data_IF_514503988047
#
_entry.id   IF_514503988047
#
_cell.length_a   1.000
_cell.length_b   1.000
_cell.length_c   1.000
_cell.angle_alpha   90.00
_cell.angle_beta   90.00
_cell.angle_gamma   90.00
#
_symmetry.space_group_name_H-M   'P 1'
#
loop_
_entity.id
_entity.type
_entity.pdbx_description
1 polymer ?
#
# COMPACT_ATOMS: atom_id res chain seq x y z
N UNK A 1 66.18 16.12 -3.12
CA UNK A 1 65.03 14.90 -3.69
C UNK A 1 64.09 14.63 -2.12
N UNK A 2 62.69 15.11 -2.20
CA UNK A 2 62.43 15.45 -0.93
C UNK A 2 61.61 14.06 0.05
N UNK A 3 62.11 14.20 1.35
CA UNK A 3 61.64 13.31 1.98
C UNK A 3 59.91 12.96 2.69
N UNK A 4 59.23 13.59 1.72
CA UNK A 4 57.61 13.08 1.79
C UNK A 4 57.18 11.78 1.63
N UNK A 5 58.07 10.91 0.64
CA UNK A 5 57.00 10.14 -0.01
C UNK A 5 56.49 8.88 1.48
N UNK A 6 57.83 8.84 2.81
CA UNK A 6 57.78 8.15 3.79
C UNK A 6 56.88 8.54 4.95
N UNK A 7 56.47 9.57 4.85
CA UNK A 7 55.40 10.11 5.73
C UNK A 7 54.17 9.39 5.47
N UNK A 8 53.80 9.83 4.44
CA UNK A 8 52.41 8.84 3.90
C UNK A 8 51.95 7.47 3.92
N UNK A 9 52.93 6.49 4.56
CA UNK A 9 53.02 5.64 4.59
C UNK A 9 52.80 5.12 6.10
N UNK A 10 53.32 6.05 6.75
CA UNK A 10 52.65 5.51 8.05
C UNK A 10 51.33 6.44 8.75
N UNK A 11 50.71 6.85 8.23
CA UNK A 11 49.44 7.24 8.41
C UNK A 11 48.12 6.18 8.03
N UNK A 12 48.81 5.19 7.23
CA UNK A 12 48.07 4.05 7.05
C UNK A 12 47.60 3.50 8.32
N UNK A 13 48.25 3.52 9.33
CA UNK A 13 48.08 2.40 10.69
C UNK A 13 47.90 2.93 11.27
N UNK A 14 47.81 4.45 11.86
CA UNK A 14 47.01 5.09 12.81
C UNK A 14 45.50 5.38 12.32
N UNK A 15 44.88 4.38 12.56
CA UNK A 15 42.94 5.12 12.47
C UNK A 15 42.61 6.37 12.52
N UNK A 16 42.28 7.12 11.56
CA UNK A 16 41.22 8.11 11.89
C UNK A 16 41.13 8.88 10.71
N UNK A 17 39.95 8.54 10.16
CA UNK A 17 39.50 9.04 9.22
C UNK A 17 37.67 8.84 9.35
N UNK A 18 37.27 10.05 8.97
CA UNK A 18 36.00 10.30 9.00
C UNK A 18 35.06 9.87 8.10
N UNK A 19 33.65 9.53 7.76
CA UNK A 19 32.77 9.01 6.75
C UNK A 19 32.20 10.00 5.56
N UNK A 20 32.95 11.20 6.19
CA UNK A 20 32.37 12.32 4.68
C UNK A 20 34.20 12.20 3.71
N UNK A 21 34.71 11.61 4.16
CA UNK A 21 36.29 11.81 3.55
C UNK A 21 36.13 10.37 2.84
N UNK A 22 35.61 9.73 3.03
CA UNK A 22 35.40 8.88 2.34
C UNK A 22 34.61 8.54 0.64
N UNK A 23 33.70 9.63 0.93
CA UNK A 23 32.19 10.11 -0.13
C UNK A 23 33.64 10.95 -1.71
N UNK A 24 34.07 11.63 -1.18
CA UNK A 24 35.25 12.63 -2.43
C UNK A 24 35.99 12.04 -2.77
N UNK A 25 36.84 10.68 -2.17
CA UNK A 25 37.12 9.60 -3.54
C UNK A 25 36.91 8.78 -3.91
N UNK A 26 36.00 8.40 -3.58
CA UNK A 26 34.86 7.39 -4.83
C UNK A 26 34.52 8.16 -5.80
N UNK A 27 34.25 9.38 -5.62
CA UNK A 27 33.40 10.39 -7.00
C UNK A 27 34.43 10.50 -7.71
N UNK A 28 35.90 10.69 -7.33
CA UNK A 28 37.09 11.03 -8.13
C UNK A 28 37.63 10.15 -9.35
N UNK A 29 37.70 8.56 -8.37
CA UNK A 29 38.05 7.73 -8.93
C UNK A 29 36.50 7.21 -10.62
N UNK A 30 35.71 7.07 -10.15
CA UNK A 30 34.12 6.80 -11.04
C UNK A 30 34.28 7.81 -12.56
N UNK A 31 35.32 9.08 -12.69
CA UNK A 31 34.95 9.60 -14.06
C UNK A 31 35.98 9.68 -14.73
N UNK A 32 37.27 8.72 -14.61
CA UNK A 32 37.72 8.45 -15.64
C UNK A 32 38.04 6.85 -16.52
N UNK A 33 36.57 6.72 -16.04
CA UNK A 33 36.83 4.98 -17.06
C UNK A 33 35.41 5.33 -18.37
N UNK A 34 35.84 6.38 -18.50
CA UNK A 34 34.94 6.85 -20.38
C UNK A 34 35.37 6.63 -21.41
N UNK A 35 35.72 5.25 -21.67
CA UNK A 35 36.54 5.42 -23.09
C UNK A 35 35.74 4.85 -24.20
N UNK A 36 35.62 5.15 -25.51
CA UNK A 36 34.03 4.52 -25.94
C UNK A 36 35.10 3.71 -27.06
N UNK A 37 34.40 2.00 -27.09
CA UNK A 37 34.71 0.99 -28.21
C UNK A 37 34.60 -0.12 -27.36
N UNK A 38 33.93 -0.92 -27.66
CA UNK A 38 33.87 -2.34 -28.19
C UNK A 38 32.52 -3.13 -28.59
N UNK A 39 32.95 -3.19 -29.81
CA UNK A 39 31.56 -3.98 -30.51
C UNK A 39 31.97 -5.64 -30.16
N UNK A 40 30.08 -6.66 -29.95
CA UNK A 40 30.58 -7.72 -30.08
C UNK A 40 31.50 -8.66 -30.03
N UNK A 41 31.90 -9.07 -29.28
CA UNK A 41 32.84 -10.58 -29.05
C UNK A 41 32.19 -11.35 -27.97
N UNK A 42 31.65 -12.71 -28.16
CA UNK A 42 31.50 -13.91 -27.88
C UNK A 42 31.65 -14.48 -26.08
N UNK A 43 32.18 -13.32 -25.85
CA UNK A 43 32.37 -13.21 -24.30
C UNK A 43 31.14 -13.59 -23.08
N UNK A 44 30.27 -12.67 -23.94
CA UNK A 44 28.97 -12.59 -22.96
C UNK A 44 27.98 -13.64 -23.07
N UNK A 45 28.13 -14.44 -23.60
CA UNK A 45 27.09 -16.07 -23.89
C UNK A 45 28.28 -16.76 -23.00
N UNK A 46 29.28 -16.96 -22.07
CA UNK A 46 29.56 -17.86 -21.60
C UNK A 46 29.16 -18.15 -20.37
N UNK A 47 28.60 -17.02 -19.71
CA UNK A 47 28.26 -16.72 -18.42
C UNK A 47 26.84 -16.99 -17.89
N UNK A 48 26.00 -17.34 -18.86
CA UNK A 48 24.56 -17.66 -18.59
C UNK A 48 24.24 -19.42 -18.23
N UNK A 49 25.07 -19.97 -18.24
CA UNK A 49 25.15 -20.96 -17.94
C UNK A 49 25.68 -22.48 -16.80
N UNK A 50 26.46 -21.31 -16.08
CA UNK A 50 26.78 -22.04 -14.87
C UNK A 50 26.56 -21.07 -13.37
N UNK A 51 25.38 -20.94 -12.98
CA UNK A 51 25.54 -20.20 -11.79
C UNK A 51 24.10 -20.99 -11.04
N UNK A 52 24.05 -22.09 -9.65
CA UNK A 52 23.63 -22.43 -9.11
C UNK A 52 22.42 -21.30 -8.66
N UNK A 53 21.07 -21.69 -8.64
CA UNK A 53 20.40 -21.12 -8.35
C UNK A 53 20.04 -20.93 -6.77
N UNK A 54 21.21 -20.25 -6.25
CA UNK A 54 21.31 -20.17 -4.85
C UNK A 54 21.83 -19.39 -4.15
N UNK A 55 22.01 -18.07 -4.29
CA UNK A 55 22.39 -17.16 -3.91
C UNK A 55 21.76 -15.26 -4.54
N UNK A 56 20.57 -15.42 -3.90
CA UNK A 56 20.67 -13.73 -4.16
C UNK A 56 20.60 -13.64 -2.37
N UNK A 57 21.91 -12.35 -3.10
CA UNK A 57 22.36 -11.78 -1.88
C UNK A 57 21.47 -10.55 -0.97
N UNK A 58 21.61 -11.42 0.08
CA UNK A 58 19.93 -10.76 1.03
C UNK A 58 21.13 -9.76 1.89
N UNK A 59 21.89 -9.01 1.08
CA UNK A 59 22.69 -7.79 1.46
C UNK A 59 21.67 -6.47 1.74
N UNK A 60 20.49 -6.21 1.17
CA UNK A 60 19.77 -4.83 1.05
C UNK A 60 18.76 -4.81 2.13
N UNK A 61 18.37 -6.11 3.25
CA UNK A 61 17.31 -5.99 3.94
C UNK A 61 17.43 -6.52 5.32
N UNK A 62 18.76 -6.20 5.87
CA UNK A 62 19.20 -6.92 7.03
C UNK A 62 17.94 -7.13 8.29
N UNK A 63 16.39 -6.36 8.39
CA UNK A 63 15.28 -6.64 9.07
C UNK A 63 14.33 -7.55 7.91
N UNK A 64 13.82 -7.65 7.25
CA UNK A 64 13.54 -8.91 6.31
C UNK A 64 13.39 -10.21 7.04
N UNK A 65 14.89 -10.23 7.16
CA UNK A 65 15.29 -11.79 7.51
C UNK A 65 15.27 -11.97 9.13
N UNK A 66 15.17 -13.18 9.26
CA UNK A 66 15.27 -13.02 11.35
C UNK A 66 16.45 -13.34 11.97
N UNK A 67 17.62 -13.40 10.70
CA UNK A 67 19.00 -13.68 11.00
C UNK A 67 20.07 -12.67 12.11
N UNK A 68 19.11 -11.40 12.03
CA UNK A 68 19.68 -10.47 12.60
C UNK A 68 18.96 -10.60 14.03
N UNK A 69 18.06 -11.06 14.46
CA UNK A 69 16.93 -11.55 15.53
C UNK A 69 17.93 -12.29 16.14
N UNK A 70 18.58 -13.16 15.71
CA UNK A 70 19.46 -14.47 16.21
C UNK A 70 20.69 -13.59 16.98
N UNK A 71 21.38 -12.65 15.99
CA UNK A 71 22.57 -12.16 16.64
C UNK A 71 21.94 -11.17 17.70
N UNK A 72 21.13 -10.59 17.41
CA UNK A 72 20.43 -9.87 18.87
C UNK A 72 20.27 -10.05 20.10
N UNK A 73 19.54 -11.69 19.61
CA UNK A 73 19.63 -12.27 21.38
C UNK A 73 20.27 -13.17 21.76
N UNK A 74 21.54 -13.35 20.88
CA UNK A 74 22.76 -14.20 20.97
C UNK A 74 22.62 -15.84 21.27
N UNK A 75 21.23 -15.89 20.09
CA UNK A 75 20.95 -17.41 19.37
C UNK A 75 21.81 -17.75 18.17
N UNK A 76 22.07 -19.27 18.54
CA UNK A 76 22.80 -19.70 17.56
C UNK A 76 22.03 -19.84 16.20
N UNK A 77 22.11 -19.84 14.72
CA UNK A 77 21.96 -20.08 13.52
C UNK A 77 21.35 -21.58 13.62
N UNK A 78 23.27 -22.11 13.88
CA UNK A 78 23.16 -23.37 13.78
C UNK A 78 22.90 -24.53 14.66
N UNK A 79 21.97 -24.34 15.68
CA UNK A 79 21.31 -25.43 16.61
C UNK A 79 20.17 -24.63 16.83
N UNK A 80 18.99 -25.66 16.62
CA UNK A 80 17.91 -25.96 17.09
C UNK A 80 16.92 -25.44 18.39
N UNK A 81 16.39 -24.31 18.43
CA UNK A 81 15.77 -23.83 19.01
C UNK A 81 14.85 -24.57 20.14
N UNK A 82 14.28 -24.60 21.63
CA UNK A 82 13.49 -24.64 21.93
C UNK A 82 11.81 -23.98 21.20
N UNK A 83 10.54 -24.15 21.74
CA UNK A 83 9.54 -23.80 21.55
C UNK A 83 9.68 -22.51 22.27
N UNK A 84 10.61 -22.34 23.60
CA UNK A 84 10.22 -21.08 24.36
C UNK A 84 11.20 -20.23 23.46
N UNK A 85 12.46 -20.96 23.04
CA UNK A 85 13.32 -19.88 22.78
C UNK A 85 13.11 -19.34 21.06
N UNK A 86 12.68 -20.47 20.17
CA UNK A 86 11.64 -19.50 19.09
C UNK A 86 10.29 -18.09 19.41
N UNK A 87 9.78 -18.12 20.38
CA UNK A 87 8.94 -17.39 20.82
C UNK A 87 9.88 -16.69 21.16
N UNK A 88 10.68 -16.62 21.89
CA UNK A 88 11.09 -15.06 22.14
C UNK A 88 12.01 -14.44 21.23
N UNK A 89 11.85 -15.46 20.12
CA UNK A 89 12.94 -14.48 18.95
C UNK A 89 11.91 -14.25 18.24
N UNK A 90 10.90 -14.73 17.65
CA UNK A 90 9.69 -14.05 17.24
C UNK A 90 9.17 -13.02 17.76
N UNK A 91 8.73 -13.23 19.18
CA UNK A 91 8.57 -12.09 19.82
C UNK A 91 9.39 -10.29 19.39
N UNK A 92 10.40 -10.92 19.78
CA UNK A 92 11.86 -9.40 19.07
C UNK A 92 11.49 -9.35 17.98
N UNK A 93 11.47 -10.30 17.42
CA UNK A 93 11.41 -10.09 15.70
C UNK A 93 10.30 -9.39 15.42
N UNK A 94 8.65 -9.66 15.73
CA UNK A 94 7.31 -8.33 15.47
C UNK A 94 7.53 -7.27 15.66
N UNK A 95 8.13 -7.15 17.46
CA UNK A 95 8.16 -5.80 17.90
C UNK A 95 9.10 -5.10 17.15
N UNK A 96 10.22 -5.00 16.56
CA UNK A 96 11.26 -4.39 15.72
C UNK A 96 10.74 -4.41 14.37
N UNK A 97 9.98 -5.70 14.02
CA UNK A 97 9.54 -4.96 12.45
C UNK A 97 8.58 -3.88 12.49
N UNK A 98 7.79 -4.22 13.72
CA UNK A 98 6.50 -3.41 13.82
C UNK A 98 7.27 -1.72 13.77
N UNK A 99 8.31 -1.51 14.83
CA UNK A 99 8.34 -0.27 15.49
C UNK A 99 9.89 0.24 15.29
N UNK A 100 10.40 -0.77 14.14
CA UNK A 100 11.62 -0.46 14.01
C UNK A 100 12.82 -0.42 15.35
N UNK A 101 14.56 -0.09 15.42
CA UNK A 101 15.65 -0.53 15.87
C UNK A 101 15.39 0.47 17.38
N UNK A 102 14.27 1.91 17.26
CA UNK A 102 14.26 1.95 18.85
C UNK A 102 13.11 1.51 19.89
N UNK A 103 12.79 0.39 19.56
CA UNK A 103 12.04 -0.63 19.87
C UNK A 103 12.80 -1.49 20.98
N UNK A 104 14.00 -2.01 20.89
CA UNK A 104 14.66 -2.82 21.14
C UNK A 104 15.23 -2.68 22.30
N UNK A 105 15.57 -1.24 23.17
CA UNK A 105 16.03 -1.50 24.67
C UNK A 105 14.87 -2.03 25.55
N UNK A 106 13.45 -1.80 24.35
CA UNK A 106 12.27 -2.30 25.50
C UNK A 106 11.91 -3.97 25.16
N UNK A 107 12.71 -4.65 24.43
CA UNK A 107 12.51 -6.06 24.55
C UNK A 107 12.58 -7.41 25.57
N UNK A 108 11.27 -7.46 26.08
CA UNK A 108 11.82 -8.87 27.21
C UNK A 108 11.11 -7.98 28.00
N UNK A 109 10.84 -6.89 28.01
CA UNK A 109 9.22 -6.31 28.85
C UNK A 109 8.08 -5.96 28.45
N UNK A 110 7.58 -6.97 28.45
CA UNK A 110 6.17 -6.98 27.77
C UNK A 110 4.95 -6.27 28.70
N UNK A 111 4.98 -5.13 29.69
CA UNK A 111 4.59 -4.44 29.97
C UNK A 111 4.58 -3.33 29.22
N UNK A 112 6.47 -2.61 29.13
CA UNK A 112 6.28 -1.62 28.24
C UNK A 112 5.60 -1.51 27.12
N UNK A 113 6.29 -2.98 26.52
CA UNK A 113 5.80 -3.35 24.79
C UNK A 113 4.15 -3.28 24.70
N UNK A 114 3.46 -3.70 26.32
CA UNK A 114 2.28 -3.40 26.04
C UNK A 114 1.45 -1.79 26.02
N UNK A 115 2.20 -0.91 26.19
CA UNK A 115 2.21 0.23 26.01
C UNK A 115 2.45 1.14 25.00
N UNK A 116 2.88 0.41 23.85
CA UNK A 116 3.72 0.54 22.57
C UNK A 116 3.11 0.23 22.21
N UNK A 117 2.24 -0.78 22.02
CA UNK A 117 1.65 -1.89 20.66
C UNK A 117 0.47 -2.26 21.11
N UNK A 118 -1.00 -1.76 21.07
CA UNK A 118 -2.04 -2.06 21.27
C UNK A 118 -2.35 -3.74 21.02
N UNK A 119 -2.94 -4.28 21.83
CA UNK A 119 -3.20 -5.80 22.12
C UNK A 119 -2.37 -6.46 21.99
N UNK A 120 -0.86 -5.70 22.47
CA UNK A 120 0.47 -6.55 22.38
C UNK A 120 0.19 -8.76 22.95
N UNK A 121 -0.90 -8.76 23.71
CA UNK A 121 -1.32 -9.98 24.01
C UNK A 121 -2.01 -10.63 22.81
N UNK A 122 -2.73 -10.02 22.07
CA UNK A 122 -3.21 -10.61 20.88
C UNK A 122 -2.57 -11.27 19.68
N UNK A 123 -1.51 -9.96 19.42
CA UNK A 123 0.08 -10.44 19.14
C UNK A 123 0.74 -11.49 19.03
N UNK A 124 1.22 -11.83 20.06
CA UNK A 124 2.15 -12.46 20.86
C UNK A 124 0.76 -14.01 20.37
N UNK A 125 -0.31 -14.41 20.90
CA UNK A 125 -0.97 -15.07 20.40
C UNK A 125 -1.14 -15.16 18.81
N UNK A 126 -0.46 -14.70 18.19
CA UNK A 126 -0.69 -14.31 16.55
C UNK A 126 0.44 -15.06 16.08
N UNK A 127 1.90 -14.47 17.27
CA UNK A 127 2.95 -15.16 16.54
C UNK A 127 3.02 -17.08 17.13
N UNK A 128 2.06 -17.40 18.22
CA UNK A 128 2.29 -18.04 18.56
C UNK A 128 1.47 -19.53 17.73
N UNK A 129 0.55 -18.62 16.85
CA UNK A 129 -0.71 -19.56 16.02
C UNK A 129 -0.02 -19.84 14.71
N UNK A 130 1.07 -18.97 14.56
CA UNK A 130 2.13 -19.14 13.40
C UNK A 130 3.19 -20.31 13.51
N UNK A 131 3.73 -20.59 14.66
CA UNK A 131 4.54 -21.59 15.35
C UNK A 131 3.28 -23.25 15.48
N UNK A 132 2.30 -22.93 15.80
CA UNK A 132 1.04 -24.07 16.12
C UNK A 132 0.91 -24.21 14.01
N UNK A 133 0.99 -23.56 13.21
CA UNK A 133 0.67 -23.48 11.68
C UNK A 133 1.63 -24.45 11.25
N UNK A 134 3.23 -24.24 11.82
CA UNK A 134 4.11 -24.78 11.22
C UNK A 134 4.61 -26.25 11.77
N UNK A 135 3.85 -26.64 13.24
CA UNK A 135 4.19 -28.17 13.64
C UNK A 135 2.74 -28.86 13.31
N UNK A 136 1.62 -27.62 13.38
CA UNK A 136 0.31 -29.03 12.01
C UNK A 136 1.11 -29.52 10.75
N UNK A 137 1.74 -28.74 9.81
CA UNK A 137 2.08 -28.86 8.84
C UNK A 137 3.12 -29.98 8.69
N UNK A 138 3.85 -30.09 9.37
CA UNK A 138 4.98 -30.89 9.90
C UNK A 138 4.28 -32.17 9.98
N UNK A 139 3.84 -32.31 11.15
CA UNK A 139 2.79 -33.31 11.48
C UNK A 139 2.07 -34.20 9.98
N UNK A 140 1.30 -33.08 9.33
CA UNK A 140 0.75 -33.53 8.17
C UNK A 140 1.90 -34.31 6.72
N UNK A 141 2.35 -33.51 6.80
CA UNK A 141 3.94 -33.88 5.90
C UNK A 141 4.55 -35.27 6.41
N UNK A 142 4.61 -35.42 7.49
CA UNK A 142 5.04 -37.37 8.16
C UNK A 142 4.26 -38.09 8.13
N UNK A 143 3.16 -37.12 8.58
CA UNK A 143 2.19 -39.01 8.09
C UNK A 143 1.81 -38.82 6.82
N UNK A 144 1.72 -38.20 5.80
CA UNK A 144 1.83 -38.64 4.70
C UNK A 144 3.03 -39.92 3.78
N UNK A 145 4.01 -38.96 4.10
CA UNK A 145 5.19 -40.03 4.14
C UNK A 145 5.10 -41.41 4.59
N UNK A 146 4.34 -41.13 5.67
CA UNK A 146 4.52 -42.57 6.12
C UNK A 146 3.76 -43.70 5.46
N UNK A 147 2.48 -42.94 5.47
CA UNK A 147 1.30 -43.55 4.21
C UNK A 147 2.34 -43.97 3.22
N UNK A 148 2.81 -43.32 2.13
CA UNK A 148 3.64 -43.41 0.80
C UNK A 148 4.49 -44.53 1.49
N UNK A 149 5.80 -44.46 2.04
CA UNK A 149 6.88 -45.02 2.18
C UNK A 149 6.90 -46.12 2.56
N UNK A 150 5.75 -46.72 3.95
CA UNK A 150 5.62 -47.37 4.39
C UNK A 150 6.71 -47.93 6.03
N UNK A 151 7.08 -47.01 5.73
CA UNK A 151 8.64 -46.57 6.86
C UNK A 151 8.16 -45.30 8.06
N UNK A 152 8.04 -45.86 9.33
CA UNK A 152 8.18 -44.97 10.51
C UNK A 152 9.22 -44.10 10.17
N UNK A 153 9.91 -43.06 9.34
CA UNK A 153 10.63 -41.96 9.41
C UNK A 153 10.86 -41.44 10.50
N UNK A 154 12.37 -41.62 10.79
CA UNK A 154 13.21 -41.07 11.71
C UNK A 154 12.72 -39.54 12.25
N UNK A 155 12.15 -38.83 11.51
CA UNK A 155 11.71 -37.15 11.93
C UNK A 155 10.51 -37.31 13.07
N UNK A 156 9.87 -38.47 13.79
CA UNK A 156 9.01 -38.81 14.60
C UNK A 156 9.82 -38.07 16.29
N UNK A 157 10.89 -38.43 16.47
CA UNK A 157 11.53 -38.14 17.00
C UNK A 157 11.89 -35.76 17.39
N UNK A 158 11.81 -35.90 16.09
CA UNK A 158 11.67 -34.11 16.06
C UNK A 158 10.58 -33.54 16.16
N UNK A 159 9.51 -34.07 16.09
CA UNK A 159 8.03 -33.66 15.91
C UNK A 159 7.78 -33.83 17.51
N UNK A 160 7.75 -34.82 18.50
CA UNK A 160 7.95 -35.31 19.80
C UNK A 160 8.64 -34.01 20.76
N UNK A 161 10.23 -33.53 20.25
CA UNK A 161 10.88 -32.52 20.34
C UNK A 161 10.69 -31.38 20.65
N UNK A 162 9.68 -31.27 19.69
CA UNK A 162 9.50 -29.23 19.27
C UNK A 162 10.58 -28.38 19.31
N UNK A 163 11.78 -29.00 18.12
CA UNK A 163 12.87 -28.29 17.66
C UNK A 163 12.79 -27.59 16.52
N UNK A 164 13.30 -26.03 16.60
CA UNK A 164 12.85 -25.44 15.72
C UNK A 164 14.41 -24.86 15.14
N UNK A 165 14.45 -25.51 13.87
CA UNK A 165 15.92 -25.01 13.18
C UNK A 165 15.78 -23.72 12.57
N UNK A 166 16.81 -23.01 12.08
CA UNK A 166 16.74 -21.73 11.46
C UNK A 166 16.05 -21.34 10.24
N UNK A 167 16.20 -22.91 9.51
CA UNK A 167 14.84 -22.54 8.45
C UNK A 167 13.29 -22.55 8.84
N UNK A 168 13.01 -22.79 9.95
CA UNK A 168 11.61 -23.38 10.46
C UNK A 168 11.17 -21.74 11.13
N UNK A 169 12.42 -21.47 12.00
CA UNK A 169 11.78 -19.80 11.98
C UNK A 169 11.59 -19.22 10.94
N UNK A 170 12.43 -18.86 9.82
CA UNK A 170 12.60 -18.34 8.84
C UNK A 170 11.27 -18.32 8.18
N UNK A 171 10.39 -20.05 8.30
CA UNK A 171 9.26 -20.31 7.67
C UNK A 171 8.21 -19.71 8.31
N UNK A 172 8.46 -19.48 9.67
CA UNK A 172 7.54 -18.76 10.58
C UNK A 172 7.27 -17.25 10.46
N UNK A 173 8.40 -16.69 10.30
CA UNK A 173 8.52 -15.54 9.53
C UNK A 173 7.97 -15.09 8.43
N UNK A 174 7.54 -16.14 7.32
CA UNK A 174 7.06 -15.59 5.79
C UNK A 174 5.82 -15.90 6.34
N UNK A 175 5.18 -16.92 7.09
CA UNK A 175 3.78 -17.11 7.78
C UNK A 175 3.16 -15.58 8.50
N UNK A 176 4.02 -15.18 9.37
CA UNK A 176 3.29 -13.82 9.86
C UNK A 176 3.14 -12.79 8.76
N UNK A 177 4.73 -12.48 7.63
CA UNK A 177 4.54 -11.26 7.25
C UNK A 177 3.34 -11.55 5.72
N UNK A 178 2.90 -12.54 5.38
CA UNK A 178 1.71 -13.18 4.72
C UNK A 178 0.78 -13.00 5.13
N UNK A 179 0.10 -13.01 6.28
CA UNK A 179 -0.82 -13.11 6.71
C UNK A 179 -1.38 -11.62 7.91
N UNK A 180 -0.24 -11.30 7.90
CA UNK A 180 -0.17 -9.71 9.06
C UNK A 180 -1.37 -8.77 8.70
N UNK A 181 -1.38 -8.37 7.65
CA UNK A 181 -2.51 -7.81 6.73
C UNK A 181 -3.88 -8.00 7.56
N UNK A 182 -4.40 -9.37 6.90
CA UNK A 182 -5.47 -10.08 7.50
C UNK A 182 -5.73 -10.46 9.01
N UNK A 183 -4.45 -10.09 9.80
CA UNK A 183 -4.95 -10.03 11.34
C UNK A 183 -5.14 -8.54 11.67
N UNK A 184 -4.65 -7.79 11.31
CA UNK A 184 -4.57 -6.03 11.60
C UNK A 184 -5.74 -5.84 11.21
N UNK A 185 -6.06 -6.05 10.10
CA UNK A 185 -7.80 -5.55 9.84
C UNK A 185 -8.59 -5.57 10.14
N UNK A 186 -9.09 -5.72 11.53
CA UNK A 186 -10.06 -5.66 13.06
C UNK A 186 -9.55 -4.58 13.43
N UNK A 187 -8.08 -4.21 13.58
CA UNK A 187 -7.94 -2.78 14.46
C UNK A 187 -8.21 -1.16 12.94
N UNK A 188 -7.79 -1.66 12.09
CA UNK A 188 -8.19 -0.93 11.13
C UNK A 188 -9.60 -0.16 11.04
N UNK A 189 -10.65 -1.65 11.14
CA UNK A 189 -11.31 -1.79 11.01
C UNK A 189 -12.04 -0.56 12.42
N UNK A 190 -11.52 -0.92 13.25
CA UNK A 190 -12.11 -0.43 14.74
C UNK A 190 -12.01 1.26 14.43
N UNK A 191 -10.69 1.25 13.87
CA UNK A 191 -10.22 3.14 13.86
C UNK A 191 -10.77 3.55 12.92
N UNK A 192 -11.79 3.08 12.11
CA UNK A 192 -12.39 3.36 10.88
C UNK A 192 -13.89 3.47 11.49
N UNK A 193 -14.15 2.62 12.54
CA UNK A 193 -15.27 3.14 13.25
C UNK A 193 -15.41 4.15 14.05
N UNK A 194 -14.58 4.69 14.51
CA UNK A 194 -14.41 6.01 15.65
C UNK A 194 -14.57 7.12 14.89
N UNK A 195 -13.64 6.99 13.46
CA UNK A 195 -13.73 8.84 12.88
C UNK A 195 -15.64 8.21 12.39
N UNK A 196 -16.20 7.23 11.79
CA UNK A 196 -17.27 6.80 11.74
C UNK A 196 -18.16 7.66 12.18
N UNK A 197 -18.20 7.49 13.90
CA UNK A 197 -19.34 8.12 14.77
C UNK A 197 -19.03 9.27 15.04
N UNK A 198 -18.07 10.07 14.41
CA UNK A 198 -17.59 11.41 14.19
C UNK A 198 -18.48 12.17 13.03
N UNK A 199 -18.76 11.25 11.91
CA UNK A 199 -19.09 11.85 10.61
C UNK A 199 -20.33 11.68 11.30
N UNK A 200 -21.17 12.83 11.91
CA UNK A 200 -22.34 13.43 12.07
C UNK A 200 -23.54 13.70 11.02
N UNK A 201 -22.51 14.30 9.48
CA UNK A 201 -23.56 14.38 8.46
C UNK A 201 -23.24 13.16 7.59
N UNK A 202 -22.54 12.09 7.42
CA UNK A 202 -22.86 10.65 6.98
C UNK A 202 -22.30 11.22 5.90
N UNK A 203 -20.90 11.90 5.66
CA UNK A 203 -20.64 12.56 4.43
C UNK A 203 -19.28 11.99 3.89
N UNK A 204 -18.85 11.01 5.07
CA UNK A 204 -17.33 10.37 4.44
C UNK A 204 -16.42 11.19 5.45
N UNK A 205 -16.47 12.17 6.07
CA UNK A 205 -15.87 13.35 6.27
C UNK A 205 -15.92 13.27 7.80
N UNK A 206 -14.94 13.78 8.62
CA UNK A 206 -14.53 14.55 10.18
C UNK A 206 -14.32 15.94 10.16
N UNK A 207 -15.20 16.81 11.12
CA UNK A 207 -14.35 18.11 10.74
C UNK A 207 -12.92 18.04 11.80
N UNK A 208 -12.06 18.64 11.66
CA UNK A 208 -10.93 18.81 11.91
C UNK A 208 -11.05 19.02 13.76
N UNK A 209 -12.11 19.84 14.07
CA UNK A 209 -12.49 20.24 15.79
C UNK A 209 -12.42 18.80 16.25
N UNK A 210 -13.37 18.11 16.16
CA UNK A 210 -13.93 16.95 16.41
C UNK A 210 -12.89 15.29 16.14
N UNK A 211 -11.87 15.75 15.21
CA UNK A 211 -10.83 15.35 15.30
C UNK A 211 -9.49 14.94 16.37
N UNK A 212 -9.31 16.50 16.23
CA UNK A 212 -8.44 16.90 17.35
C UNK A 212 -9.01 16.83 18.81
N UNK A 213 -10.57 17.24 18.86
CA UNK A 213 -10.99 16.99 20.38
C UNK A 213 -11.13 15.39 20.64
N UNK A 214 -11.18 14.67 20.32
CA UNK A 214 -10.77 13.12 21.05
C UNK A 214 -10.00 12.77 21.16
N UNK A 215 -8.66 13.29 20.21
CA UNK A 215 -7.11 12.93 20.89
C UNK A 215 -6.96 14.15 22.08
N UNK A 216 -7.71 15.04 22.96
CA UNK A 216 -7.37 15.96 23.85
C UNK A 216 -8.38 15.25 24.67
N UNK A 217 -9.55 14.80 24.22
CA UNK A 217 -10.46 14.65 25.49
C UNK A 217 -10.33 13.03 26.13
N UNK A 218 -10.63 12.33 25.27
CA UNK A 218 -10.18 10.66 25.21
C UNK A 218 -8.69 9.90 25.53
N UNK A 219 -7.79 10.41 25.47
CA UNK A 219 -6.80 10.11 25.18
C UNK A 219 -6.31 9.14 24.41
N UNK A 220 -7.22 9.18 23.08
CA UNK A 220 -6.93 8.61 21.95
C UNK A 220 -5.77 9.06 20.83
N UNK A 221 -4.66 8.94 21.34
CA UNK A 221 -3.53 9.30 21.00
C UNK A 221 -3.16 9.17 19.63
N UNK A 222 -4.07 8.17 18.70
CA UNK A 222 -4.12 7.54 17.24
C UNK A 222 -4.64 8.79 16.56
N UNK A 223 -5.31 9.92 16.79
CA UNK A 223 -5.42 11.32 15.83
C UNK A 223 -4.47 12.30 16.03
N UNK A 224 -3.95 12.37 15.75
CA UNK A 224 -2.79 13.46 16.05
C UNK A 224 -1.90 14.06 14.81
N UNK A 225 -1.95 13.80 13.38
CA UNK A 225 -1.65 14.13 12.61
C UNK A 225 -1.41 15.67 12.22
N UNK A 226 -0.93 16.50 11.73
CA UNK A 226 -0.79 17.73 11.66
C UNK A 226 -1.35 17.98 10.15
N UNK A 227 -2.04 19.85 10.45
CA UNK A 227 -2.79 19.75 9.17
C UNK A 227 -2.00 20.04 7.70
N UNK A 228 -0.51 20.26 8.33
CA UNK A 228 0.05 20.05 6.94
C UNK A 228 0.40 18.65 6.57
N UNK A 229 0.87 18.31 7.14
CA UNK A 229 1.01 16.54 7.08
C UNK A 229 -0.63 15.68 6.32
N UNK A 230 -2.12 16.24 7.01
CA UNK A 230 -3.31 15.18 6.86
C UNK A 230 -3.40 16.51 5.26
N UNK A 231 -3.49 17.52 4.91
CA UNK A 231 -3.38 17.89 3.34
C UNK A 231 -2.33 17.16 2.27
N UNK A 232 -0.99 16.62 2.52
CA UNK A 232 -0.19 16.11 1.77
C UNK A 232 -0.89 14.94 1.40
N UNK A 233 -1.12 14.16 2.67
CA UNK A 233 -1.72 13.05 2.23
C UNK A 233 -3.05 12.91 1.40
N UNK A 234 -3.66 14.04 0.94
CA UNK A 234 -4.75 14.53 0.30
C UNK A 234 -6.15 13.44 1.54
N UNK A 235 -5.39 13.70 2.89
CA UNK A 235 -6.87 13.07 3.62
C UNK A 235 -7.81 14.48 4.16
N UNK A 236 -6.80 16.26 3.67
CA UNK A 236 -7.74 16.77 4.14
C UNK A 236 -8.27 17.54 3.47
N UNK A 237 -9.95 18.09 3.68
CA UNK A 237 -10.53 18.84 2.96
C UNK A 237 -10.76 20.45 3.73
N UNK A 238 -10.36 21.24 2.66
CA UNK A 238 -10.63 22.85 3.18
C UNK A 238 -11.32 23.40 1.91
N UNK A 239 -12.40 22.90 1.52
CA UNK A 239 -12.87 23.42 0.22
C UNK A 239 -14.19 23.95 0.78
N UNK A 240 -14.94 23.64 2.21
CA UNK A 240 -16.48 23.94 2.48
C UNK A 240 -15.74 25.43 3.53
N UNK A 241 -15.95 26.62 2.92
CA UNK A 241 -16.00 27.41 3.77
C UNK A 241 -17.28 27.65 4.91
N UNK A 242 -18.48 26.82 4.89
CA UNK A 242 -19.21 26.76 5.89
C UNK A 242 -19.31 25.88 6.91
N UNK A 243 -18.19 24.66 6.20
CA UNK A 243 -18.01 23.05 7.21
C UNK A 243 -17.07 23.56 7.71
N UNK A 244 -16.20 24.37 7.63
CA UNK A 244 -14.21 24.34 7.99
C UNK A 244 -13.79 23.09 7.50
N UNK A 245 -12.48 23.24 8.01
CA UNK A 245 -11.47 22.03 7.55
C UNK A 245 -12.14 20.43 8.13
N UNK A 246 -12.19 19.58 6.81
CA UNK A 246 -12.70 18.07 7.65
C UNK A 246 -11.59 17.19 6.76
N UNK A 247 -11.30 15.83 7.60
CA UNK A 247 -10.62 14.99 7.77
C UNK A 247 -11.76 13.78 6.90
N UNK A 248 -10.84 13.48 5.41
CA UNK A 248 -11.79 12.43 4.67
C UNK A 248 -11.20 11.23 4.90
N UNK A 249 -12.25 10.18 5.50
CA UNK A 249 -12.16 9.62 6.21
C UNK A 249 -11.33 8.19 5.38
N UNK A 250 -11.35 7.75 4.34
CA UNK A 250 -11.26 6.99 3.49
C UNK A 250 -9.58 7.45 2.95
N UNK A 251 -9.46 8.53 2.80
CA UNK A 251 -8.17 9.15 2.52
C UNK A 251 -6.94 8.78 3.54
N UNK A 252 -7.60 9.23 4.67
CA UNK A 252 -6.42 9.16 6.12
C UNK A 252 -6.52 7.66 6.76
N UNK A 253 -7.64 6.54 6.65
CA UNK A 253 -7.49 5.44 7.14
C UNK A 253 -6.48 4.43 5.87
N UNK A 254 -6.39 4.90 4.48
CA UNK A 254 -5.33 4.54 3.80
C UNK A 254 -4.34 5.09 3.17
N UNK A 255 -4.06 6.29 4.22
CA UNK A 255 -2.82 7.31 4.49
C UNK A 255 -1.24 6.47 4.56
N UNK A 256 -0.52 7.04 4.67
CA UNK A 256 0.70 6.24 4.77
C UNK A 256 1.09 5.87 6.64
N UNK A 257 0.45 7.26 6.96
CA UNK A 257 0.43 7.21 8.46
C UNK A 257 -0.33 6.02 9.04
N UNK A 258 -0.89 5.74 8.62
CA UNK A 258 -1.64 3.92 8.82
C UNK A 258 -1.17 2.99 8.55
N UNK A 259 -0.37 2.83 7.43
CA UNK A 259 0.92 1.84 7.30
C UNK A 259 1.26 0.96 8.22
N UNK A 260 0.87 0.15 9.31
CA UNK A 260 1.57 -0.60 10.55
C UNK A 260 2.87 -0.77 10.54
N UNK A 261 3.30 -1.48 8.96
CA UNK A 261 4.55 -1.92 9.10
C UNK A 261 4.72 -1.15 7.68
N UNK A 262 6.25 -0.77 7.55
CA UNK A 262 7.17 -0.13 6.80
C UNK A 262 8.67 -0.75 6.35
N UNK A 263 8.59 -2.46 5.91
CA UNK A 263 9.84 -2.40 5.22
C UNK A 263 10.38 -1.62 4.41
N UNK A 264 11.73 -2.27 3.66
CA UNK A 264 12.58 -1.25 2.28
C UNK A 264 11.70 -1.66 1.22
N UNK A 265 10.62 -2.82 1.08
CA UNK A 265 10.02 -3.06 -0.40
C UNK A 265 8.73 -2.82 -0.08
N UNK A 266 8.34 -3.51 0.87
CA UNK A 266 6.56 -2.67 1.29
C UNK A 266 6.46 -2.39 2.39
N UNK A 267 5.12 -2.11 2.06
CA UNK A 267 4.03 -1.72 3.50
C UNK A 267 3.02 -2.24 3.51
N UNK A 268 2.25 -2.39 4.83
CA UNK A 268 1.05 -3.21 5.70
C UNK A 268 0.55 -2.20 5.79
N UNK A 269 -1.03 -1.79 5.12
CA UNK A 269 -1.49 -0.97 5.28
C UNK A 269 -3.43 -1.12 5.42
N UNK A 270 -4.25 -0.27 5.83
CA UNK A 270 -5.69 -1.09 6.02
C UNK A 270 -5.98 -1.37 4.81
N UNK A 271 -7.26 -2.22 4.22
CA UNK A 271 -7.97 -2.50 3.37
C UNK A 271 -8.37 -1.46 2.53
N UNK A 272 -7.95 -1.25 1.21
CA UNK A 272 -9.24 -0.42 0.59
C UNK A 272 -10.60 -1.34 0.10
N UNK A 273 -11.28 -0.30 1.04
CA UNK A 273 -13.11 -0.93 0.81
C UNK A 273 -13.60 -0.40 -0.10
N UNK A 274 -12.97 0.25 -0.94
CA UNK A 274 -13.47 0.72 -2.77
C UNK A 274 -13.34 -0.53 -3.52
N UNK A 275 -12.06 -1.53 -3.61
CA UNK A 275 -11.56 -2.00 -3.88
C UNK A 275 -12.77 -3.26 -4.12
N UNK A 276 -13.18 -3.73 -3.40
CA UNK A 276 -14.79 -4.85 -3.34
C UNK A 276 -16.02 -4.23 -4.60
N UNK A 277 -16.04 -2.98 -3.93
CA UNK A 277 -17.13 -2.18 -4.99
C UNK A 277 -17.09 -2.06 -6.61
N UNK A 278 -15.44 -1.47 -6.52
CA UNK A 278 -14.79 -1.74 -8.03
C UNK A 278 -14.80 -3.22 -8.69
N UNK A 279 -14.50 -4.33 -7.81
CA UNK A 279 -14.68 -5.45 -7.86
C UNK A 279 -15.89 -6.25 -8.90
N UNK A 280 -17.25 -5.82 -7.97
CA UNK A 280 -18.45 -5.99 -8.57
C UNK A 280 -18.60 -5.05 -9.93
N UNK A 281 -18.01 -3.82 -9.46
CA UNK A 281 -18.48 -3.34 -10.99
C UNK A 281 -18.01 -3.91 -12.35
N UNK A 282 -16.38 -4.08 -11.84
CA UNK A 282 -15.64 -4.73 -12.99
C UNK A 282 -16.48 -6.41 -13.62
N UNK A 283 -16.80 -7.04 -12.81
CA UNK A 283 -17.61 -7.76 -12.81
C UNK A 283 -18.64 -8.14 -14.12
N UNK A 284 -19.66 -7.08 -13.32
CA UNK A 284 -20.92 -6.85 -14.25
C UNK A 284 -21.03 -6.31 -15.37
N UNK A 285 -19.66 -5.10 -15.42
CA UNK A 285 -19.40 -4.32 -16.99
C UNK A 285 -18.71 -5.07 -18.09
N UNK A 286 -18.04 -5.79 -17.96
CA UNK A 286 -16.63 -6.73 -18.41
C UNK A 286 -15.91 -5.64 -19.51
N UNK A 287 -15.80 -4.46 -19.19
CA UNK A 287 -15.71 -3.23 -20.24
C UNK A 287 -15.06 -2.16 -19.73
N UNK A 288 -14.14 -1.62 -20.12
CA UNK A 288 -13.68 -0.39 -19.88
C UNK A 288 -14.64 0.77 -19.57
N UNK A 289 -15.73 0.52 -20.67
CA UNK A 289 -16.67 2.07 -20.47
C UNK A 289 -17.95 0.78 -20.24
N UNK A 290 -18.95 1.99 -19.76
CA UNK A 290 -20.46 1.47 -19.23
C UNK A 290 -21.55 2.71 -19.74
N UNK A 291 -22.70 2.49 -19.77
CA UNK A 291 -23.73 3.15 -20.07
C UNK A 291 -24.25 3.58 -18.53
N UNK A 292 -24.47 4.65 -18.85
CA UNK A 292 -25.04 5.59 -17.17
C UNK A 292 -26.35 4.75 -16.99
N UNK A 293 -27.13 4.18 -17.73
CA UNK A 293 -27.77 3.20 -17.28
C UNK A 293 -27.67 2.02 -16.60
N UNK A 294 -26.68 1.17 -16.86
CA UNK A 294 -26.40 0.17 -16.57
C UNK A 294 -25.76 0.41 -15.30
N UNK A 295 -24.90 1.66 -15.10
CA UNK A 295 -24.37 1.51 -13.65
C UNK A 295 -24.91 1.95 -12.75
N UNK A 296 -26.03 2.89 -12.72
CA UNK A 296 -27.37 2.88 -11.84
C UNK A 296 -27.68 1.95 -11.84
N UNK A 297 -28.36 1.58 -12.48
CA UNK A 297 -28.79 -0.17 -11.96
C UNK A 297 -28.08 -0.89 -11.20
N UNK A 298 -26.83 -1.07 -11.36
CA UNK A 298 -25.55 -2.00 -10.67
C UNK A 298 -25.49 -1.11 -9.15
N UNK A 299 -25.11 0.18 -9.43
CA UNK A 299 -24.51 0.89 -8.13
C UNK A 299 -25.81 0.74 -7.15
N UNK A 300 -26.98 0.84 -7.65
CA UNK A 300 -28.40 1.56 -6.59
C UNK A 300 -28.22 -0.24 -6.21
N UNK A 301 -28.17 -1.12 -6.53
CA UNK A 301 -28.20 -2.29 -6.25
C UNK A 301 -27.15 -3.05 -5.10
N UNK A 302 -26.32 -2.48 -5.36
CA UNK A 302 -24.83 -2.70 -3.91
C UNK A 302 -25.44 -2.30 -2.70
N UNK A 303 -25.41 -2.81 -2.19
CA UNK A 303 -24.72 -2.58 -0.23
C UNK A 303 -23.59 -2.54 0.05
N UNK A 304 -23.46 -1.44 0.25
CA UNK A 304 -22.08 -0.50 1.43
C UNK A 304 -22.05 -2.03 2.29
N UNK A 305 -20.79 -2.54 2.07
CA UNK A 305 -20.50 -4.17 2.62
C UNK A 305 -19.79 -4.05 3.93
N UNK A 306 -20.24 -2.92 4.78
CA UNK A 306 -20.12 -2.62 6.03
C UNK A 306 -20.73 -2.06 6.89
N UNK A 307 -22.07 -1.71 6.93
CA UNK A 307 -23.11 -2.03 7.79
C UNK A 307 -24.05 -2.67 8.49
N UNK A 308 -23.82 -3.41 9.22
CA UNK A 308 -24.99 -4.09 9.64
C UNK A 308 -25.90 -3.51 10.50
N UNK A 309 -25.35 -2.37 11.06
CA UNK A 309 -26.05 -1.49 12.27
C UNK A 309 -26.41 0.12 11.50
N UNK A 310 -26.74 0.48 10.43
CA UNK A 310 -26.84 1.64 9.61
C UNK A 310 -27.58 1.38 8.29
N UNK A 311 -28.27 1.51 7.95
CA UNK A 311 -28.62 1.98 6.51
C UNK A 311 -28.30 3.10 6.10
N UNK A 312 -27.22 3.05 5.13
CA UNK A 312 -26.50 3.88 4.57
C UNK A 312 -27.15 4.02 3.34
N UNK A 313 -28.32 4.16 3.19
CA UNK A 313 -29.23 4.97 1.95
C UNK A 313 -27.80 5.48 0.96
N UNK A 314 -27.61 4.54 -0.18
CA UNK A 314 -26.76 4.93 -1.25
C UNK A 314 -27.18 5.86 -2.04
N UNK A 315 -26.66 7.33 -2.23
CA UNK A 315 -27.27 8.52 -2.06
C UNK A 315 -26.68 8.99 -3.91
N UNK A 316 -28.09 7.88 -4.31
CA UNK A 316 -28.59 8.42 -5.81
C UNK A 316 -29.02 9.57 -6.14
N UNK A 317 -28.86 10.56 -5.98
CA UNK A 317 -30.12 11.80 -5.90
C UNK A 317 -29.96 12.28 -7.65
N UNK A 318 -30.49 12.99 -7.85
CA UNK A 318 -30.96 13.63 -9.26
C UNK A 318 -29.47 13.89 -9.68
N UNK A 319 -28.80 14.78 -8.54
CA UNK A 319 -27.41 15.38 -9.14
C UNK A 319 -26.25 13.93 -9.18
N UNK A 320 -26.35 12.97 -8.43
CA UNK A 320 -25.29 12.22 -8.74
C UNK A 320 -25.42 11.61 -10.42
N UNK A 321 -26.89 11.24 -10.85
CA UNK A 321 -27.14 10.97 -12.07
C UNK A 321 -26.74 12.02 -12.93
N UNK A 322 -27.08 13.05 -12.68
CA UNK A 322 -26.64 14.46 -14.00
C UNK A 322 -24.94 14.36 -14.26
N UNK A 323 -24.56 14.12 -12.85
CA UNK A 323 -23.07 14.22 -12.81
C UNK A 323 -22.26 12.80 -13.68
N UNK A 324 -23.01 11.72 -13.56
CA UNK A 324 -22.57 10.70 -14.07
C UNK A 324 -22.79 10.49 -15.73
N UNK A 325 -24.09 11.61 -16.09
CA UNK A 325 -24.80 11.72 -17.17
C UNK A 325 -23.41 12.90 -18.11
N UNK A 326 -23.09 13.60 -17.19
CA UNK A 326 -21.78 14.66 -17.56
C UNK A 326 -20.78 14.09 -18.14
N UNK A 327 -20.38 13.28 -17.25
CA UNK A 327 -19.19 12.19 -17.81
C UNK A 327 -19.27 11.54 -18.79
N UNK A 328 -20.61 10.74 -18.78
CA UNK A 328 -20.76 9.83 -20.19
C UNK A 328 -20.89 10.86 -21.43
N UNK A 329 -21.36 11.96 -21.62
CA UNK A 329 -21.47 13.07 -22.25
C UNK A 329 -20.00 13.80 -23.17
N UNK A 330 -18.74 13.74 -21.98
CA UNK A 330 -17.52 13.62 -22.77
C UNK A 330 -16.99 12.34 -23.39
N UNK A 331 -17.40 11.53 -23.10
CA UNK A 331 -16.92 9.90 -23.57
C UNK A 331 -18.14 9.53 -24.23
N UNK A 332 -18.64 9.98 -25.31
CA UNK A 332 -19.81 9.65 -26.25
C UNK A 332 -20.96 8.94 -26.27
N UNK A 333 -21.62 9.07 -24.54
CA UNK A 333 -22.58 8.20 -24.30
C UNK A 333 -22.21 7.18 -22.89
N UNK A 334 -21.05 7.16 -22.95
CA UNK A 334 -20.74 5.82 -21.92
C UNK A 334 -19.49 6.56 -20.72
N UNK A 335 -19.44 6.09 -19.87
CA UNK A 335 -18.87 6.04 -18.74
C UNK A 335 -17.26 5.18 -18.50
N UNK A 336 -15.94 5.68 -18.65
CA UNK A 336 -15.12 5.56 -18.19
C UNK A 336 -14.93 4.87 -16.98
N UNK A 337 -14.55 3.76 -16.62
CA UNK A 337 -14.68 3.29 -14.89
C UNK A 337 -13.43 3.44 -14.28
N UNK A 338 -12.82 3.06 -14.75
CA UNK A 338 -11.53 3.40 -14.27
C UNK A 338 -10.82 4.95 -14.63
N UNK A 339 -11.67 6.15 -14.59
CA UNK A 339 -11.40 7.20 -14.89
C UNK A 339 -11.48 8.00 -13.40
N UNK A 340 -11.07 9.49 -13.64
CA UNK A 340 -10.92 10.22 -11.84
C UNK A 340 -12.10 10.23 -11.71
N UNK A 341 -12.94 10.93 -12.79
CA UNK A 341 -14.27 11.95 -12.61
C UNK A 341 -15.13 10.40 -12.01
N UNK A 342 -14.98 9.25 -12.39
CA UNK A 342 -15.64 8.13 -12.08
C UNK A 342 -15.34 7.46 -10.57
N UNK A 343 -14.15 7.51 -10.28
CA UNK A 343 -13.96 6.94 -9.14
C UNK A 343 -14.20 8.69 -8.16
N UNK A 344 -14.23 9.59 -8.46
CA UNK A 344 -15.32 10.65 -7.75
C UNK A 344 -16.41 10.84 -7.46
N UNK A 345 -16.95 10.22 -8.30
CA UNK A 345 -18.60 9.78 -8.53
C UNK A 345 -18.61 8.85 -7.28
N UNK A 346 -17.83 7.38 -7.60
CA UNK A 346 -18.07 6.42 -6.45
C UNK A 346 -18.05 7.12 -4.93
N UNK A 347 -16.55 7.93 -4.81
CA UNK A 347 -16.21 8.43 -3.29
C UNK A 347 -17.40 9.37 -2.76
N UNK A 348 -18.33 9.72 -3.64
CA UNK A 348 -19.55 10.53 -3.06
C UNK A 348 -20.98 9.60 -3.12
N UNK A 349 -20.92 8.59 -3.87
CA UNK A 349 -21.81 7.55 -3.61
C UNK A 349 -21.18 6.59 -2.35
N UNK A 350 -20.39 6.34 -2.12
CA UNK A 350 -19.73 5.62 -0.98
C UNK A 350 -18.53 6.40 0.01
N UNK A 351 -19.18 7.39 0.69
CA UNK A 351 -18.50 8.09 0.90
C UNK A 351 -17.69 7.96 2.33
N UNK A 352 -17.80 6.64 2.58
CA UNK A 352 -17.20 6.10 3.96
C UNK A 352 -16.32 4.98 3.50
N UNK A 353 -16.13 4.63 2.18
CA UNK A 353 -15.28 3.24 1.89
C UNK A 353 -14.46 3.63 0.77
N UNK A 354 -14.76 4.62 -0.27
CA UNK A 354 -14.45 5.39 -1.76
C UNK A 354 -13.75 5.99 -1.21
N UNK A 355 -12.68 6.30 -1.53
CA UNK A 355 -11.24 7.18 -1.43
C UNK A 355 -11.72 8.60 -2.50
N UNK A 356 -11.37 9.62 -2.25
CA UNK A 356 -11.11 11.01 -3.04
C UNK A 356 -10.22 11.01 -3.97
N UNK A 357 -10.21 10.86 -5.25
CA UNK A 357 -9.26 10.72 -6.02
C UNK A 357 -8.79 12.06 -6.66
N UNK A 358 -7.71 12.60 -5.90
CA UNK A 358 -7.22 13.53 -6.25
C UNK A 358 -6.23 13.80 -7.50
N UNK A 359 -6.37 14.86 -8.16
CA UNK A 359 -5.41 15.12 -9.57
C UNK A 359 -3.82 14.32 -8.64
N UNK A 360 -3.33 13.73 -10.06
CA UNK A 360 -1.85 13.45 -10.03
C UNK A 360 -1.33 14.01 -9.74
N UNK A 361 -0.25 14.32 -8.70
CA UNK A 361 0.70 15.35 -8.12
C UNK A 361 -0.06 16.10 -7.08
N UNK A 362 -1.22 16.18 -7.09
CA UNK A 362 -1.66 16.82 -5.87
C UNK A 362 -1.52 16.73 -4.23
N UNK A 363 -1.25 14.95 -3.96
CA UNK A 363 -1.24 14.65 -2.77
C UNK A 363 -0.07 13.36 -3.01
N UNK A 364 0.51 13.17 -1.83
CA UNK A 364 2.00 12.37 -1.59
C UNK A 364 1.82 11.34 -0.78
N UNK A 365 1.93 10.18 -0.78
CA UNK A 365 1.79 9.36 0.20
C UNK A 365 3.30 8.84 1.01
N UNK A 366 3.66 10.02 1.45
CA UNK A 366 5.19 10.12 2.48
C UNK A 366 4.40 9.44 3.82
N UNK A 367 5.29 8.58 4.46
CA UNK A 367 5.42 8.17 5.80
C UNK A 367 5.94 8.88 7.28
N UNK A 368 5.49 8.90 7.77
CA UNK A 368 5.99 9.91 8.63
C UNK A 368 7.21 10.15 8.89
N UNK A 369 8.22 9.13 8.81
CA UNK A 369 9.80 8.82 8.92
C UNK A 369 10.32 9.93 7.61
N UNK A 370 9.71 10.01 6.63
CA UNK A 370 10.11 10.48 4.89
C UNK A 370 9.05 11.82 5.36
N UNK A 371 8.18 12.17 6.12
CA UNK A 371 8.03 14.09 6.21
C UNK A 371 8.78 14.24 7.47
N UNK A 372 9.17 13.54 8.43
CA UNK A 372 9.99 14.38 9.04
C UNK A 372 9.17 14.80 10.59
N UNK A 373 9.81 16.01 11.78
CA UNK A 373 9.23 15.92 12.78
C UNK A 373 7.86 16.24 12.63
N UNK A 374 7.31 17.21 11.94
CA UNK A 374 5.92 18.08 11.47
C UNK A 374 4.89 16.74 11.47
N UNK A 375 4.76 15.88 11.55
CA UNK A 375 3.45 14.63 11.30
C UNK A 375 2.60 15.06 11.97
N UNK A 376 3.12 15.20 13.15
CA UNK A 376 2.46 15.25 14.38
C UNK A 376 1.59 16.95 14.52
N UNK A 377 0.12 17.52 14.81
CA UNK A 377 0.03 18.43 15.19
C UNK A 377 0.59 18.79 16.88
N UNK A 378 0.91 20.47 16.97
CA UNK A 378 1.23 20.59 18.84
C UNK A 378 0.06 20.61 19.04
N UNK A 379 -0.08 20.68 20.68
CA UNK A 379 -1.07 20.41 21.32
C UNK A 379 -2.01 22.10 21.17
N UNK A 380 -1.29 22.97 20.74
CA UNK A 380 -1.41 23.94 20.49
C UNK A 380 -2.69 24.32 18.87
N UNK A 381 -1.91 23.27 18.30
CA UNK A 381 -2.94 23.42 16.77
C UNK A 381 -4.09 22.85 17.30
N UNK A 382 -3.90 21.39 17.72
CA UNK A 382 -5.17 21.26 18.44
C UNK A 382 -6.25 21.33 19.13
N UNK A 383 -5.77 22.25 20.14
CA UNK A 383 -6.65 23.08 20.80
C UNK A 383 -7.70 24.29 19.96
N UNK A 384 -6.34 24.81 19.27
CA UNK A 384 -7.21 25.27 18.17
C UNK A 384 -8.11 25.43 17.51
N UNK A 385 -8.12 24.43 17.04
CA UNK A 385 -8.56 23.70 15.91
C UNK A 385 -10.05 23.08 16.73
N UNK A 386 -9.80 22.65 18.28
CA UNK A 386 -11.29 21.84 19.20
C UNK A 386 -11.77 22.68 19.56
N UNK A 387 -11.66 24.27 19.52
CA UNK A 387 -12.41 25.54 19.76
C UNK A 387 -13.28 25.60 18.21
N UNK A 388 -13.32 25.40 17.52
CA UNK A 388 -14.43 25.69 16.13
C UNK A 388 -15.42 24.57 16.27
N UNK A 389 -16.58 25.74 16.32
CA UNK A 389 -17.42 25.00 16.78
C UNK A 389 -18.71 25.06 15.70
N UNK A 390 -18.11 25.30 14.29
CA UNK A 390 -18.69 25.03 12.91
C UNK A 390 -19.34 23.48 12.76
N UNK A 391 -18.78 22.84 13.07
CA UNK A 391 -18.86 21.19 13.70
C UNK A 391 -20.10 20.99 14.57
N UNK A 392 -20.88 21.58 15.37
CA UNK A 392 -22.12 21.95 16.39
C UNK A 392 -22.90 22.20 15.70
N UNK A 393 -22.88 22.98 14.07
CA UNK A 393 -24.40 23.24 13.35
C UNK A 393 -25.26 21.94 13.13
N UNK A 394 -26.78 22.19 13.71
CA UNK A 394 -26.96 20.51 13.55
C UNK A 394 -27.54 20.42 12.00
N UNK A 395 -27.55 19.09 11.51
CA UNK A 395 -27.81 19.20 10.21
C UNK A 395 -29.06 19.47 9.54
N UNK A 396 -30.09 19.55 10.66
CA UNK A 396 -31.66 19.84 10.26
C UNK A 396 -31.64 21.27 10.22
N UNK A 397 -30.53 21.88 10.80
CA UNK A 397 -30.62 23.48 10.22
C UNK A 397 -29.93 23.92 8.60
N UNK A 398 -29.68 22.53 8.34
CA UNK A 398 -28.78 23.27 6.75
C UNK A 398 -29.59 22.40 5.67
N UNK A 399 -29.95 23.12 4.68
CA UNK A 399 -29.62 22.76 3.29
C UNK A 399 -28.30 22.06 2.44
N UNK A 400 -29.22 21.20 1.78
CA UNK A 400 -28.24 20.22 1.19
C UNK A 400 -27.04 21.16 0.33
N UNK A 401 -27.85 22.36 -0.24
CA UNK A 401 -26.88 23.11 -1.06
C UNK A 401 -26.27 23.92 0.18
N UNK A 402 -26.61 24.20 1.21
CA UNK A 402 -25.78 25.11 2.28
C UNK A 402 -24.36 23.83 2.47
N UNK A 403 -25.09 22.76 2.37
CA UNK A 403 -23.51 21.97 3.34
C UNK A 403 -22.45 21.80 2.06
N UNK A 404 -22.55 22.38 1.16
CA UNK A 404 -21.43 21.89 -0.11
C UNK A 404 -20.35 20.97 0.19
N UNK A 405 -21.13 19.61 -0.10
CA UNK A 405 -20.93 18.42 0.13
C UNK A 405 -20.30 17.49 -0.86
N UNK A 406 -20.03 18.27 -1.82
CA UNK A 406 -18.95 17.96 -2.95
C UNK A 406 -18.24 19.11 -3.73
N UNK A 407 -17.85 19.99 -2.33
CA UNK A 407 -16.89 21.29 -2.72
C UNK A 407 -16.07 21.18 -3.56
N UNK A 408 -15.27 19.53 -3.24
CA UNK A 408 -13.86 19.36 -3.77
C UNK A 408 -14.57 18.75 -5.18
N UNK A 409 -15.23 18.52 -5.80
CA UNK A 409 -15.77 17.91 -7.23
C UNK A 409 -15.04 18.52 -7.96
N UNK A 410 -14.48 18.32 -8.97
CA UNK A 410 -13.44 19.17 -10.03
C UNK A 410 -13.65 18.10 -11.77
N UNK A 411 -14.30 18.69 -12.73
CA UNK A 411 -14.36 18.46 -13.82
C UNK A 411 -13.04 18.08 -14.64
N UNK A 412 -12.25 18.12 -14.29
CA UNK A 412 -10.57 17.82 -14.59
C UNK A 412 -10.32 16.24 -14.85
N UNK A 413 -10.58 15.36 -16.12
CA UNK A 413 -10.09 13.85 -16.13
C UNK A 413 -8.94 13.49 -16.13
N UNK A 414 -8.75 12.66 -15.56
CA UNK A 414 -7.28 11.75 -15.92
C UNK A 414 -7.73 10.17 -15.92
N UNK A 415 -7.41 9.36 -17.20
CA UNK A 415 -7.87 8.66 -17.79
C UNK A 415 -6.44 7.63 -17.91
N UNK A 416 -6.22 6.08 -17.69
CA UNK A 416 -5.10 5.04 -17.43
C UNK A 416 -5.25 4.57 -18.45
N UNK A 417 -6.14 4.92 -20.12
CA UNK A 417 -5.80 4.79 -21.26
C UNK A 417 -6.87 5.62 -21.81
N UNK A 418 -6.38 5.87 -23.60
CA UNK A 418 -7.32 6.50 -23.86
C UNK A 418 -8.61 5.46 -24.58
N UNK A 419 -9.51 5.84 -24.54
CA UNK A 419 -10.44 5.01 -25.19
C UNK A 419 -11.54 5.77 -25.99
N UNK A 420 -10.25 6.34 -27.02
CA UNK A 420 -11.31 6.96 -28.45
C UNK A 420 -11.74 6.00 -29.43
N UNK A 421 -10.52 4.65 -29.32
CA UNK A 421 -11.13 3.67 -30.44
C UNK A 421 -12.55 3.12 -29.92
N UNK A 422 -12.65 2.98 -28.87
CA UNK A 422 -14.06 2.50 -28.49
C UNK A 422 -15.02 3.21 -29.08
N UNK A 423 -14.99 4.46 -28.31
CA UNK A 423 -16.10 5.76 -28.71
C UNK A 423 -16.65 5.31 -29.92
N UNK A 424 -14.95 5.61 -31.26
CA UNK A 424 -15.57 5.77 -32.55
C UNK A 424 -16.44 4.48 -32.97
N UNK A 425 -16.07 3.15 -32.28
CA UNK A 425 -16.81 2.27 -32.40
C UNK A 425 -18.54 1.82 -32.30
N UNK A 426 -18.61 2.54 -31.32
CA UNK A 426 -20.06 2.54 -30.98
C UNK A 426 -20.82 3.49 -32.20
N UNK A 427 -20.26 4.72 -31.80
CA UNK A 427 -20.80 5.72 -33.05
C UNK A 427 -20.62 5.21 -34.18
N UNK A 428 -20.25 4.66 -34.81
CA UNK A 428 -20.43 3.93 -35.98
C UNK A 428 -21.14 2.59 -35.91
N UNK A 429 -22.38 3.68 -35.73
CA UNK A 429 -23.41 2.52 -36.10
C UNK A 429 -23.65 1.90 -37.46
N UNK A 430 -24.03 0.20 -37.56
CA UNK A 430 -24.53 -0.46 -38.34
C UNK A 430 -24.53 0.05 -39.77
N UNK A 431 -23.11 0.69 -40.29
CA UNK A 431 -23.52 0.80 -41.80
C UNK A 431 -22.44 -0.25 -42.72
N UNK A 432 -23.29 -0.78 -43.73
CA UNK A 432 -23.19 -2.06 -44.14
C UNK A 432 -21.60 -1.90 -45.23
N UNK A 433 -20.61 -1.68 -44.46
CA UNK A 433 -18.92 -2.66 -44.97
C UNK A 433 -19.80 -3.36 -46.18
N UNK A 434 -20.31 -3.84 -47.73
CA UNK A 434 -20.07 -4.60 -48.11
C UNK A 434 -19.39 -4.41 -49.13
N UNK A 435 -18.21 -5.51 -49.00
CA UNK A 435 -17.27 -6.30 -50.00
C UNK A 435 -16.40 -5.40 -50.75
N UNK A 436 -15.81 -4.47 -50.67
CA UNK A 436 -14.79 -3.46 -51.45
C UNK A 436 -13.49 -4.07 -50.94
N UNK A 437 -13.45 -4.64 -49.70
CA UNK A 437 -11.86 -5.13 -49.27
C UNK A 437 -10.86 -6.19 -49.53
N UNK A 438 -11.87 -7.32 -50.52
CA UNK A 438 -11.05 -8.71 -50.73
C UNK A 438 -10.22 -8.48 -51.52
N UNK A 439 -10.43 -7.44 -53.04
CA UNK A 439 -9.74 -6.77 -54.50
C UNK A 439 -8.44 -6.65 -54.18
N UNK A 440 -8.16 -6.13 -53.16
CA UNK A 440 -6.45 -5.00 -52.77
C UNK A 440 -5.74 -5.91 -51.95
N UNK A 441 -6.32 -6.96 -50.83
CA UNK A 441 -5.11 -7.27 -50.21
C UNK A 441 -4.50 -9.04 -50.95
N UNK A 442 -5.52 -9.18 -52.09
CA UNK A 442 -4.90 -9.97 -53.11
C UNK A 442 -3.84 -9.21 -54.00
N UNK A 443 -4.04 -8.06 -54.28
CA UNK A 443 -3.02 -7.24 -54.76
C UNK A 443 -1.98 -6.87 -54.18
N UNK A 444 -1.80 -6.28 -52.88
CA UNK A 444 -0.57 -6.08 -51.87
C UNK A 444 0.48 -7.68 -51.58
N UNK A 445 -0.27 -8.90 -51.43
CA UNK A 445 0.42 -10.10 -51.61
C UNK A 445 1.40 -9.96 -52.67
N UNK A 446 0.76 -9.99 -53.89
CA UNK A 446 1.76 -10.16 -55.29
C UNK A 446 2.74 -9.15 -55.76
N UNK A 447 3.15 -8.06 -54.40
CA UNK A 447 4.01 -6.93 -54.92
C UNK A 447 4.89 -6.57 -53.49
N UNK A 448 5.15 -7.83 -52.52
CA UNK A 448 6.02 -7.99 -51.69
C UNK A 448 6.45 -6.88 -50.75
N UNK A 449 5.30 -5.98 -50.58
CA UNK A 449 5.80 -4.72 -49.95
C UNK A 449 4.54 -4.61 -48.62
N UNK A 450 5.02 -5.13 -47.45
CA UNK A 450 4.41 -5.29 -46.09
C UNK A 450 5.54 -6.01 -45.22
N UNK A 451 6.12 -4.64 -45.15
CA UNK A 451 6.88 -4.48 -43.84
C UNK A 451 6.60 -3.91 -42.78
N UNK A 452 6.73 -5.34 -41.41
CA UNK A 452 5.70 -5.07 -40.08
C UNK A 452 7.15 -4.08 -39.36
N UNK A 453 7.41 -2.75 -39.19
CA UNK A 453 8.43 -1.86 -37.90
C UNK A 453 7.25 -1.77 -37.39
N UNK A 454 6.55 -2.10 -36.37
CA UNK A 454 5.91 -1.93 -34.97
C UNK A 454 6.88 -1.53 -33.71
N UNK A 455 7.46 -0.01 -33.37
CA UNK A 455 8.05 0.71 -32.54
C UNK A 455 6.97 0.72 -31.79
N UNK A 456 7.30 -0.50 -30.74
CA UNK A 456 6.80 -0.03 -29.31
C UNK A 456 7.37 0.72 -28.60
N UNK A 457 6.61 2.17 -28.87
CA UNK A 457 6.63 3.10 -27.15
C UNK A 457 6.40 2.78 -26.08
N UNK A 458 7.47 2.42 -25.21
CA UNK A 458 7.45 2.06 -23.93
C UNK A 458 6.93 3.08 -23.33
N UNK A 459 5.74 3.15 -22.62
CA UNK A 459 4.84 4.36 -22.10
C UNK A 459 4.71 4.02 -20.85
N UNK A 460 5.38 5.83 -20.17
CA UNK A 460 5.45 6.17 -18.98
C UNK A 460 4.70 5.29 -17.87
N UNK A 461 5.13 3.91 -17.07
CA UNK A 461 4.40 4.17 -15.63
C UNK A 461 4.45 4.88 -14.68
N UNK A 462 3.52 5.51 -14.33
CA UNK A 462 4.15 6.45 -12.68
C UNK A 462 4.33 6.11 -12.03
N UNK A 463 5.88 6.93 -11.28
CA UNK A 463 6.70 6.69 -10.11
C UNK A 463 5.41 6.81 -9.20
N UNK A 464 5.20 5.13 -8.96
CA UNK A 464 4.98 5.27 -7.51
C UNK A 464 6.46 5.11 -6.82
N UNK A 465 6.68 5.28 -5.75
CA UNK A 465 7.94 4.88 -4.56
C UNK A 465 7.75 3.17 -5.07
N UNK A 466 9.39 3.43 -4.92
CA UNK A 466 9.52 1.43 -5.25
C UNK A 466 9.17 0.65 -4.72
N UNK A 467 7.74 0.76 -3.49
CA UNK A 467 7.52 -0.52 -2.48
C UNK A 467 6.01 -0.53 -2.85
N UNK A 468 5.85 -1.88 -3.38
CA UNK A 468 4.51 -2.71 -3.09
C UNK A 468 3.86 -2.70 -2.01
N UNK A 469 2.41 -2.00 -2.30
CA UNK A 469 1.68 -2.20 -0.77
C UNK A 469 0.87 -3.55 -0.89
N UNK A 470 0.93 -4.18 -0.37
CA UNK A 470 0.34 -5.35 0.16
C UNK A 470 -1.07 -5.07 1.21
N UNK A 471 -2.14 -5.62 0.69
CA UNK A 471 -3.33 -5.51 0.97
C UNK A 471 -3.47 -6.99 1.68
#
# INVERSE_FOLDING_TARGET
MNSGFAKEWLALISGAWTAVEWKGLAFKGLQELSGPDLSETAAARAWLTDVPIYRLDWHVDKKAGSDWVYDLQNKPTTRPLSTMGLQQLLEAYIAVWMAGDEIISTLGNNKELAQVFPHWDQLLKFVAGQISALDYERSHQASQRARVTGQPGGQGQQLFQRRYSFQDAHAVVGGITNSFASFWESECRAMKQKLVTLDSKRTGRVPLSKFYGKSITDAEWRFGESESYLRELGALDETSARLGKQVIIPNYIQGASNCIVTASHYSICCINECEPIMAEIEEAVKSPMATVEHLLSLVGNMTALNTLEDEVDILLDDFMVSQLQSIAKEHGGQVPIHGRLFAQWLHYVFPRDCLFPHKSGSAQSRSPNEYGDGYLASDDEMEAHAKDTRAEIPLATMKREELQWMSQWSEDEELFASYDHLVKRAGAGTGTFIVAGSGLFLLAVFIGAVSFNRKANQQFLPVGDGKVHFV
#
